data_IF_453211954208
#
_entry.id   IF_453211954208
#
_cell.length_a   1.000
_cell.length_b   1.000
_cell.length_c   1.000
_cell.angle_alpha   90.00
_cell.angle_beta   90.00
_cell.angle_gamma   90.00
#
_symmetry.space_group_name_H-M   'P 1'
#
loop_
_entity.id
_entity.type
_entity.pdbx_description
1 polymer ?
#
# COMPACT_ATOMS: atom_id res chain seq x y z
N UNK A 1 48.84 26.01 8.97
CA UNK A 1 48.23 24.95 8.85
C UNK A 1 47.07 24.20 9.78
N UNK A 2 46.83 24.71 10.91
CA UNK A 2 45.72 23.94 11.68
C UNK A 2 44.50 24.95 11.35
N UNK A 3 44.95 26.14 11.28
CA UNK A 3 43.45 27.32 11.05
C UNK A 3 42.67 26.49 9.82
N UNK A 4 43.43 26.17 8.37
CA UNK A 4 43.06 25.81 7.43
C UNK A 4 42.07 24.40 7.22
N UNK A 5 42.59 23.70 8.58
CA UNK A 5 41.74 22.19 8.87
C UNK A 5 40.58 22.56 9.35
N UNK A 6 40.57 23.41 10.34
CA UNK A 6 39.27 24.08 11.04
C UNK A 6 37.96 24.79 10.38
N UNK A 7 38.74 25.51 9.27
CA UNK A 7 37.70 25.84 8.32
C UNK A 7 37.24 25.32 7.28
N UNK A 8 37.67 24.12 6.72
CA UNK A 8 37.10 23.09 6.09
C UNK A 8 36.59 22.52 6.91
N UNK A 9 36.62 21.90 7.78
CA UNK A 9 36.02 21.14 8.37
C UNK A 9 34.44 21.76 9.18
N UNK A 10 34.49 23.15 9.70
CA UNK A 10 33.29 23.87 9.85
C UNK A 10 32.09 24.15 8.52
N UNK A 11 33.14 24.37 7.10
CA UNK A 11 32.49 24.19 5.76
C UNK A 11 31.78 22.81 5.30
N UNK A 12 32.23 21.88 5.83
CA UNK A 12 31.84 20.36 5.63
C UNK A 12 30.74 20.33 6.48
N UNK A 13 30.98 20.53 7.70
CA UNK A 13 29.64 20.60 8.79
C UNK A 13 28.27 21.37 8.55
N UNK A 14 28.41 22.37 8.44
CA UNK A 14 27.57 23.33 7.48
C UNK A 14 26.76 22.69 6.78
N UNK A 15 27.72 22.23 4.99
CA UNK A 15 26.78 21.53 4.15
C UNK A 15 26.62 20.50 4.22
N UNK A 16 26.95 19.72 5.38
CA UNK A 16 26.44 18.50 5.59
C UNK A 16 24.82 18.46 6.66
N UNK A 17 24.20 19.44 7.52
CA UNK A 17 23.28 20.17 8.14
C UNK A 17 22.56 20.07 7.05
N UNK A 18 22.54 21.70 5.92
CA UNK A 18 21.94 22.13 4.96
C UNK A 18 21.16 20.85 4.08
N UNK A 19 22.49 19.70 3.94
CA UNK A 19 21.50 18.72 3.10
C UNK A 19 21.35 17.92 3.47
N UNK A 20 21.29 17.04 5.13
CA UNK A 20 20.37 17.27 5.52
C UNK A 20 18.82 17.92 5.69
N UNK A 21 18.90 18.27 5.88
CA UNK A 21 17.65 19.19 6.53
C UNK A 21 16.72 19.63 4.58
N UNK A 22 17.51 19.53 3.89
CA UNK A 22 16.83 19.54 2.20
C UNK A 22 16.03 17.94 1.93
N UNK A 23 17.43 16.41 2.14
CA UNK A 23 16.64 15.41 2.01
C UNK A 23 15.71 14.80 3.05
N UNK A 24 14.70 16.10 4.18
CA UNK A 24 13.65 15.43 5.13
C UNK A 24 13.07 15.94 4.21
N UNK A 25 13.22 17.42 3.46
CA UNK A 25 11.95 17.83 2.56
C UNK A 25 11.12 16.97 1.50
N UNK A 26 12.56 16.42 0.67
CA UNK A 26 12.20 15.54 -0.53
C UNK A 26 11.71 14.16 0.10
N UNK A 27 12.11 13.83 1.24
CA UNK A 27 11.45 12.57 1.95
C UNK A 27 10.17 12.68 2.29
N UNK A 28 9.67 13.86 2.73
CA UNK A 28 8.70 14.38 3.49
C UNK A 28 7.99 14.84 1.92
N UNK A 29 7.72 15.22 0.57
CA UNK A 29 6.97 15.25 -0.41
C UNK A 29 6.37 13.96 -1.22
N UNK A 30 7.51 13.18 -1.17
CA UNK A 30 6.55 11.65 -1.88
C UNK A 30 5.86 11.24 -0.79
N UNK A 31 5.94 11.56 0.48
CA UNK A 31 5.18 10.73 1.04
C UNK A 31 3.77 11.55 1.15
N UNK A 32 3.41 12.59 0.35
CA UNK A 32 2.47 13.94 0.64
C UNK A 32 1.32 13.62 -0.67
N UNK A 33 2.10 13.28 -2.00
CA UNK A 33 1.26 13.03 -2.75
C UNK A 33 0.61 11.77 -2.95
N UNK A 34 0.82 10.78 -2.37
CA UNK A 34 -0.27 9.17 -2.14
C UNK A 34 -1.64 9.29 -1.94
N UNK A 35 -2.16 10.56 -1.47
CA UNK A 35 -3.94 10.03 -1.59
C UNK A 35 -4.74 9.75 -2.83
N UNK A 36 -4.22 10.12 -4.04
CA UNK A 36 -4.60 10.46 -5.49
C UNK A 36 -5.02 8.56 -5.40
N UNK A 37 -3.92 7.85 -5.61
CA UNK A 37 -3.40 6.74 -6.50
C UNK A 37 -4.62 5.85 -5.60
N UNK A 38 -4.21 5.64 -3.84
CA UNK A 38 -5.56 5.38 -3.29
C UNK A 38 -6.82 5.30 -2.86
N UNK A 39 -7.04 6.53 -3.23
CA UNK A 39 -8.52 7.03 -3.64
C UNK A 39 -9.15 6.51 -5.58
N UNK A 40 -8.10 5.82 -5.63
CA UNK A 40 -8.54 5.58 -7.47
C UNK A 40 -8.01 3.80 -7.13
N UNK A 41 -7.55 3.14 -6.49
CA UNK A 41 -7.78 1.76 -6.71
C UNK A 41 -8.44 1.59 -5.49
N UNK A 42 -9.29 2.14 -4.88
CA UNK A 42 -10.89 2.39 -3.63
C UNK A 42 -12.02 2.58 -4.41
N UNK A 43 -12.03 2.93 -5.74
CA UNK A 43 -13.06 3.24 -6.65
C UNK A 43 -12.64 2.40 -7.68
N UNK A 44 -11.84 1.93 -8.03
CA UNK A 44 -11.41 0.35 -8.75
C UNK A 44 -11.92 -0.87 -7.97
N UNK A 45 -11.91 -0.95 -6.81
CA UNK A 45 -12.74 -2.25 -6.02
C UNK A 45 -14.69 -2.08 -5.91
N UNK A 46 -14.26 -0.50 -5.21
CA UNK A 46 -15.79 -0.09 -5.41
C UNK A 46 -16.71 -0.63 -6.21
N UNK A 47 -16.24 -0.75 -7.50
CA UNK A 47 -17.20 -0.64 -8.87
C UNK A 47 -17.54 -2.25 -9.12
N UNK A 48 -16.67 -2.90 -8.44
CA UNK A 48 -17.64 -4.59 -9.01
C UNK A 48 -18.22 -5.06 -7.48
N UNK A 49 -18.42 -3.91 -6.54
CA UNK A 49 -19.47 -4.32 -5.52
C UNK A 49 -21.06 -4.71 -5.65
N UNK A 50 -21.26 -5.65 -7.02
CA UNK A 50 -22.56 -5.94 -7.08
C UNK A 50 -22.35 -7.14 -5.98
N UNK A 51 -22.59 -7.10 -4.95
CA UNK A 51 -23.36 -7.79 -3.26
C UNK A 51 -22.62 -8.98 -3.56
N UNK A 52 -21.49 -9.45 -4.18
CA UNK A 52 -20.77 -10.68 -3.22
C UNK A 52 -20.30 -11.13 -2.18
N UNK A 53 -19.88 -12.27 -1.86
CA UNK A 53 -19.54 -12.20 -0.47
C UNK A 53 -17.79 -12.44 -0.51
N UNK A 54 -17.34 -12.01 0.41
CA UNK A 54 -15.89 -11.78 0.40
C UNK A 54 -15.46 -13.41 0.67
N UNK A 55 -14.07 -13.82 1.12
CA UNK A 55 -13.74 -15.18 1.96
C UNK A 55 -13.93 -15.04 3.21
N UNK A 56 -15.23 -16.02 3.75
CA UNK A 56 -15.12 -16.52 4.68
C UNK A 56 -16.79 -15.36 5.38
N UNK A 57 -16.77 -14.93 3.78
CA UNK A 57 -18.73 -15.04 4.24
C UNK A 57 -19.66 -15.73 3.84
N UNK A 58 -20.66 -16.07 4.67
CA UNK A 58 -21.38 -17.01 4.00
C UNK A 58 -22.26 -16.89 3.00
N UNK A 59 -22.52 -17.90 2.36
CA UNK A 59 -23.00 -18.75 0.87
C UNK A 59 -24.16 -19.34 1.21
N UNK A 60 -24.66 -19.43 0.13
CA UNK A 60 -25.60 -20.47 -0.60
C UNK A 60 -25.23 -21.29 -1.67
N UNK A 61 -24.84 -20.14 -2.45
CA UNK A 61 -24.15 -20.91 -3.98
C UNK A 61 -23.26 -19.94 -3.91
N UNK A 62 -22.34 -20.92 -5.01
CA UNK A 62 -20.97 -20.47 -5.50
C UNK A 62 -21.10 -19.30 -6.31
N UNK A 63 -22.46 -18.55 -6.77
CA UNK A 63 -22.08 -17.20 -7.19
C UNK A 63 -22.85 -16.19 -6.40
N UNK A 64 -22.57 -16.45 -5.02
CA UNK A 64 -23.04 -15.41 -4.05
C UNK A 64 -21.29 -15.27 -3.52
N UNK A 65 -20.22 -15.75 -3.63
CA UNK A 65 -18.87 -15.59 -3.40
C UNK A 65 -18.64 -15.06 -4.55
N UNK A 66 -17.37 -13.68 -4.30
CA UNK A 66 -16.48 -13.16 -5.18
C UNK A 66 -15.71 -13.67 -6.39
N UNK A 67 -15.24 -13.43 -7.36
CA UNK A 67 -14.50 -14.20 -7.64
C UNK A 67 -13.16 -14.44 -7.23
N UNK A 68 -12.75 -15.76 -7.64
CA UNK A 68 -11.62 -16.84 -6.96
C UNK A 68 -12.09 -17.19 -5.78
N UNK A 69 -13.36 -17.22 -5.52
CA UNK A 69 -13.98 -17.78 -4.38
C UNK A 69 -14.86 -18.86 -4.68
N UNK A 70 -15.37 -20.01 -3.63
CA UNK A 70 -16.50 -20.66 -3.99
C UNK A 70 -17.31 -21.10 -2.72
N UNK A 71 -18.15 -21.69 -2.96
CA UNK A 71 -19.35 -21.57 -1.49
C UNK A 71 -18.95 -23.07 -0.87
N UNK A 72 -18.11 -22.83 0.25
CA UNK A 72 -17.91 -24.45 0.59
C UNK A 72 -19.29 -25.22 0.95
N UNK A 73 -19.37 -26.38 0.69
CA UNK A 73 -20.44 -27.44 0.36
C UNK A 73 -20.91 -27.76 2.09
N UNK A 74 -19.81 -28.00 2.56
CA UNK A 74 -19.78 -28.64 4.25
C UNK A 74 -19.73 -27.45 5.16
N UNK A 75 -20.86 -27.57 6.02
CA UNK A 75 -20.77 -26.72 7.46
C UNK A 75 -19.42 -26.33 8.10
N UNK A 76 -19.44 -24.85 7.96
CA UNK A 76 -20.17 -24.09 8.34
C UNK A 76 -20.50 -23.39 6.61
N UNK A 77 -21.23 -22.91 5.66
CA UNK A 77 -21.29 -22.90 4.50
C UNK A 77 -20.69 -20.83 4.01
N UNK A 78 -19.58 -21.24 3.78
CA UNK A 78 -18.79 -20.07 3.53
C UNK A 78 -17.76 -19.97 2.56
N UNK A 79 -17.52 -18.82 1.94
CA UNK A 79 -16.58 -18.66 0.54
C UNK A 79 -15.25 -18.69 1.11
N UNK A 80 -15.04 -20.23 -0.10
CA UNK A 80 -13.41 -19.90 0.46
C UNK A 80 -12.84 -19.86 -1.09
N UNK A 81 -11.76 -19.85 -0.78
CA UNK A 81 -10.47 -19.78 -1.99
C UNK A 81 -10.75 -20.79 -2.79
N UNK A 82 -11.27 -20.88 -4.38
CA UNK A 82 -11.13 -22.17 -4.94
C UNK A 82 -9.99 -22.29 -5.78
N UNK A 83 -9.07 -22.21 -5.18
CA UNK A 83 -7.59 -22.69 -6.07
C UNK A 83 -7.15 -21.76 -6.88
N UNK A 84 -8.05 -20.68 -7.49
CA UNK A 84 -7.74 -20.25 -8.95
C UNK A 84 -6.58 -18.70 -8.76
N UNK A 85 -5.36 -19.23 -9.09
CA UNK A 85 -4.65 -18.10 -8.87
C UNK A 85 -4.52 -17.82 -10.26
N UNK A 86 -5.09 -16.40 -11.19
CA UNK A 86 -4.78 -15.99 -12.57
C UNK A 86 -3.32 -16.35 -12.96
N UNK A 87 -3.41 -17.49 -14.19
CA UNK A 87 -2.64 -17.56 -15.02
C UNK A 87 -1.78 -16.30 -15.58
#
# INVERSE_FOLDING_TARGET
MKVLVLITLAVLGAMFVWTSAAELEERGSDQRDSPAWVKSMERIFQSEERACREWLGGCSKDADCCAHLECRKKWPYHCVWDWTVRK
#
